data_IF_195780984984
#
_entry.id   IF_195780984984
#
_cell.length_a   1.000
_cell.length_b   1.000
_cell.length_c   1.000
_cell.angle_alpha   90.00
_cell.angle_beta   90.00
_cell.angle_gamma   90.00
#
_symmetry.space_group_name_H-M   'P 1'
#
loop_
_entity.id
_entity.type
_entity.pdbx_description
1 polymer ?
#
# COMPACT_ATOMS: atom_id res chain seq x y z
N UNK A 1 80.76 -18.95 -1.47
CA UNK A 1 81.27 -18.72 -2.88
C UNK A 1 80.35 -20.63 -3.55
N UNK A 2 79.93 -20.67 -4.92
CA UNK A 2 79.79 -19.57 -6.12
C UNK A 2 78.17 -19.24 -6.29
N UNK A 3 77.93 -18.43 -6.73
CA UNK A 3 77.36 -17.68 -8.35
C UNK A 3 76.94 -18.70 -9.06
N UNK A 4 75.91 -18.81 -9.79
CA UNK A 4 75.48 -18.61 -11.26
C UNK A 4 74.02 -18.38 -11.38
N UNK A 5 73.73 -17.12 -12.39
CA UNK A 5 72.28 -17.33 -13.23
C UNK A 5 71.93 -17.83 -13.96
N UNK A 6 70.47 -18.02 -13.95
CA UNK A 6 69.90 -18.26 -15.55
C UNK A 6 68.22 -17.19 -15.09
N UNK A 7 68.50 -16.52 -16.20
CA UNK A 7 67.02 -15.82 -16.67
C UNK A 7 66.57 -16.58 -17.83
N UNK A 8 65.19 -17.01 -17.14
CA UNK A 8 63.90 -17.40 -18.15
C UNK A 8 62.88 -16.92 -18.15
N UNK A 9 62.57 -16.00 -18.88
CA UNK A 9 61.45 -15.27 -19.40
C UNK A 9 60.71 -16.14 -19.86
N UNK A 10 58.96 -16.80 -19.67
CA UNK A 10 57.31 -16.61 -20.02
C UNK A 10 56.13 -16.22 -19.63
N UNK A 11 55.29 -15.62 -19.99
CA UNK A 11 54.18 -15.05 -20.27
C UNK A 11 53.60 -15.22 -18.75
N UNK A 12 52.50 -13.79 -19.41
CA UNK A 12 51.65 -13.72 -18.13
C UNK A 12 50.25 -14.40 -18.43
N UNK A 13 49.82 -14.71 -17.10
CA UNK A 13 48.14 -14.96 -17.39
C UNK A 13 47.80 -13.90 -16.34
N UNK A 14 46.86 -13.01 -16.69
CA UNK A 14 46.27 -12.10 -15.47
C UNK A 14 44.72 -12.64 -15.50
N UNK A 15 44.80 -13.40 -14.08
CA UNK A 15 43.48 -13.55 -13.52
C UNK A 15 42.88 -12.81 -12.86
N UNK A 16 42.10 -11.54 -13.31
CA UNK A 16 41.03 -10.90 -12.93
C UNK A 16 39.84 -11.69 -13.19
N UNK A 17 39.44 -12.14 -12.06
CA UNK A 17 38.42 -12.25 -11.62
C UNK A 17 37.67 -11.35 -11.26
N UNK A 18 36.80 -10.90 -12.20
CA UNK A 18 35.88 -10.21 -12.18
C UNK A 18 34.57 -10.56 -11.40
N UNK A 19 34.61 -10.37 -10.27
CA UNK A 19 33.43 -10.57 -9.56
C UNK A 19 32.39 -9.26 -10.25
N UNK A 20 31.25 -9.76 -10.89
CA UNK A 20 30.22 -9.14 -11.29
C UNK A 20 29.77 -9.07 -9.86
N UNK A 21 29.19 -7.98 -9.58
CA UNK A 21 27.82 -7.07 -8.54
C UNK A 21 26.88 -7.02 -9.53
N UNK A 22 26.00 -8.27 -9.02
CA UNK A 22 24.75 -8.47 -9.85
C UNK A 22 24.00 -7.18 -9.16
N UNK A 23 24.01 -5.77 -9.35
CA UNK A 23 23.09 -4.55 -9.35
C UNK A 23 22.02 -4.99 -9.43
N UNK A 24 20.81 -5.44 -8.29
CA UNK A 24 19.76 -5.16 -8.69
C UNK A 24 19.15 -4.34 -9.39
N UNK A 25 18.65 -5.57 -10.70
CA UNK A 25 17.83 -4.92 -11.75
C UNK A 25 16.28 -5.04 -11.12
N UNK A 26 15.78 -3.65 -11.17
CA UNK A 26 14.30 -3.99 -10.14
C UNK A 26 13.98 -5.02 -10.87
N UNK A 27 13.68 -6.32 -10.51
CA UNK A 27 13.10 -7.32 -10.76
C UNK A 27 11.28 -7.13 -11.58
N UNK A 28 10.77 -6.44 -12.48
CA UNK A 28 9.80 -6.54 -12.95
C UNK A 28 9.21 -7.79 -12.78
N UNK A 29 8.40 -7.69 -11.73
CA UNK A 29 6.84 -8.67 -11.58
C UNK A 29 6.30 -8.47 -12.41
N UNK A 30 6.21 -9.17 -13.01
CA UNK A 30 4.56 -9.03 -14.43
C UNK A 30 3.41 -9.41 -13.76
N UNK A 31 3.86 -9.90 -12.62
CA UNK A 31 2.02 -10.83 -11.32
C UNK A 31 1.94 -9.25 -10.88
N UNK A 32 2.86 -8.41 -10.38
CA UNK A 32 2.18 -7.54 -9.78
C UNK A 32 1.90 -6.63 -10.81
N UNK A 33 2.33 -6.18 -12.08
CA UNK A 33 1.45 -5.20 -13.11
C UNK A 33 0.23 -5.53 -13.78
N UNK A 34 -0.10 -6.75 -13.73
CA UNK A 34 -1.36 -7.48 -13.86
C UNK A 34 -2.15 -7.03 -12.93
N UNK A 35 -1.99 -7.56 -11.49
CA UNK A 35 -2.48 -7.26 -10.14
C UNK A 35 -2.79 -5.41 -10.52
N UNK A 36 -2.03 -4.53 -10.47
CA UNK A 36 -2.65 -2.97 -10.23
C UNK A 36 -3.17 -2.92 -11.90
N UNK A 37 -3.51 -3.33 -12.76
CA UNK A 37 -4.68 -2.86 -14.15
C UNK A 37 -5.87 -4.01 -13.51
N UNK A 38 -6.12 -4.82 -12.49
CA UNK A 38 -6.77 -5.23 -11.73
C UNK A 38 -7.57 -4.35 -11.14
N UNK A 39 -6.61 -3.87 -10.00
CA UNK A 39 -6.90 -3.22 -9.04
C UNK A 39 -7.87 -1.87 -9.39
N UNK A 40 -7.30 -1.05 -10.58
CA UNK A 40 -7.38 -0.01 -11.14
C UNK A 40 -9.23 -0.49 -11.35
N UNK A 41 -9.43 -1.42 -12.28
CA UNK A 41 -10.72 -1.53 -12.55
C UNK A 41 -11.55 -2.12 -11.34
N UNK A 42 -11.44 -2.01 -10.30
CA UNK A 42 -11.87 -2.76 -9.27
C UNK A 42 -12.00 -1.21 -8.43
N UNK A 43 -11.29 -0.01 -8.74
CA UNK A 43 -11.20 1.17 -8.17
C UNK A 43 -12.35 1.75 -8.72
N UNK A 44 -12.84 1.68 -10.12
CA UNK A 44 -13.89 2.23 -10.52
C UNK A 44 -14.88 2.29 -10.19
N UNK A 45 -15.40 0.83 -9.71
CA UNK A 45 -16.99 0.65 -9.29
C UNK A 45 -17.07 0.75 -7.95
N UNK A 46 -15.98 1.02 -6.81
CA UNK A 46 -15.90 1.51 -5.59
C UNK A 46 -16.26 2.87 -5.74
N UNK A 47 -15.19 3.45 -6.25
CA UNK A 47 -15.75 5.61 -6.80
C UNK A 47 -16.95 6.02 -7.26
N UNK A 48 -18.03 5.02 -8.45
CA UNK A 48 -18.66 5.05 -8.17
C UNK A 48 -19.53 4.84 -7.10
N UNK A 49 -19.75 3.88 -6.80
CA UNK A 49 -20.66 3.70 -5.54
C UNK A 49 -20.74 4.72 -4.07
N UNK A 50 -19.60 5.44 -4.49
CA UNK A 50 -19.36 6.50 -3.10
C UNK A 50 -19.59 7.54 -3.67
N UNK A 51 -19.70 7.53 -5.00
CA UNK A 51 -20.68 8.97 -6.07
C UNK A 51 -22.04 9.35 -5.44
N UNK A 52 -22.98 7.96 -5.33
CA UNK A 52 -23.90 7.90 -4.78
C UNK A 52 -24.34 7.91 -3.58
N UNK A 53 -23.57 7.67 -2.63
CA UNK A 53 -23.61 7.99 -1.64
C UNK A 53 -23.39 9.26 -1.11
N UNK A 54 -22.38 9.93 -1.46
CA UNK A 54 -22.42 11.39 -1.44
C UNK A 54 -23.51 12.12 -1.94
N UNK A 55 -24.26 11.84 -3.22
CA UNK A 55 -25.34 12.00 -3.88
C UNK A 55 -26.63 12.23 -2.96
N UNK A 56 -26.70 11.24 -1.91
CA UNK A 56 -27.71 10.20 -1.06
C UNK A 56 -28.02 11.89 -0.09
N UNK A 57 -29.26 12.40 -0.26
CA UNK A 57 -29.48 13.59 0.76
C UNK A 57 -30.39 12.95 1.54
N UNK A 58 -29.84 11.88 2.25
CA UNK A 58 -30.32 11.80 3.42
C UNK A 58 -28.89 11.34 4.75
N UNK A 59 -28.82 12.39 5.58
CA UNK A 59 -27.20 12.26 6.45
C UNK A 59 -27.58 11.06 7.03
N UNK A 60 -28.79 10.68 7.97
CA UNK A 60 -28.74 9.33 8.65
C UNK A 60 -28.51 7.95 8.38
N UNK A 61 -29.03 8.17 6.58
CA UNK A 61 -28.84 6.60 6.30
C UNK A 61 -27.44 6.76 6.01
N UNK A 62 -26.41 8.02 5.25
CA UNK A 62 -24.94 8.17 5.42
C UNK A 62 -24.83 7.08 6.26
N UNK A 63 -24.71 7.45 7.83
CA UNK A 63 -24.12 7.66 8.88
C UNK A 63 -23.94 5.77 9.06
N UNK A 64 -25.12 5.30 8.94
CA UNK A 64 -25.65 3.92 8.93
C UNK A 64 -25.09 3.33 7.67
N UNK A 65 -24.98 3.55 6.71
CA UNK A 65 -24.17 2.88 5.54
C UNK A 65 -23.05 2.77 5.39
N UNK A 66 -22.16 4.13 6.18
CA UNK A 66 -20.80 4.42 6.60
C UNK A 66 -20.36 3.64 7.88
N UNK A 67 -21.03 3.50 9.04
CA UNK A 67 -20.65 2.44 9.77
C UNK A 67 -20.63 0.97 9.53
N UNK A 68 -21.94 0.10 9.15
CA UNK A 68 -21.73 -0.98 8.15
C UNK A 68 -20.30 -1.07 7.14
N UNK A 69 -20.27 -0.03 6.43
CA UNK A 69 -18.84 -0.03 5.47
C UNK A 69 -17.65 -0.22 6.42
N UNK A 70 -17.33 0.64 7.21
CA UNK A 70 -16.18 0.85 8.18
C UNK A 70 -16.07 -0.34 9.07
N UNK A 71 -17.07 -0.73 9.27
CA UNK A 71 -17.29 -2.22 10.44
C UNK A 71 -17.05 -3.67 9.58
N UNK A 72 -16.99 -3.42 8.61
CA UNK A 72 -16.84 -4.71 7.11
C UNK A 72 -15.58 -4.41 6.65
N UNK A 73 -14.96 -2.99 6.24
CA UNK A 73 -13.28 -2.95 5.61
C UNK A 73 -12.26 -3.40 6.92
N UNK A 74 -12.80 -3.14 8.17
CA UNK A 74 -11.77 -3.20 9.17
C UNK A 74 -11.73 -4.87 9.44
N UNK A 75 -13.00 -5.35 9.57
CA UNK A 75 -13.22 -6.71 9.69
C UNK A 75 -11.93 -7.66 8.66
N UNK A 76 -12.24 -6.90 7.55
CA UNK A 76 -11.86 -7.45 6.52
C UNK A 76 -10.08 -7.30 6.15
N UNK A 77 -9.61 -6.14 7.00
CA UNK A 77 -8.82 -6.13 6.74
C UNK A 77 -7.57 -6.42 8.13
N UNK A 78 -7.78 -6.78 9.21
CA UNK A 78 -7.83 -7.61 10.26
C UNK A 78 -7.73 -8.84 10.00
N UNK A 79 -8.48 -9.68 9.58
CA UNK A 79 -8.77 -10.86 8.84
C UNK A 79 -7.33 -10.90 8.16
N UNK A 80 -7.21 -10.62 6.74
CA UNK A 80 -6.19 -10.47 6.21
C UNK A 80 -4.87 -10.14 6.56
N UNK A 81 -4.62 -9.09 7.92
CA UNK A 81 -3.44 -9.25 8.03
C UNK A 81 -2.82 -10.35 8.64
N UNK A 82 -3.92 -11.32 9.62
CA UNK A 82 -3.23 -12.16 10.17
C UNK A 82 -2.67 -13.08 9.42
N UNK A 83 -3.34 -13.58 8.06
CA UNK A 83 -2.82 -14.64 6.75
C UNK A 83 -1.90 -13.99 6.06
N UNK A 84 -1.57 -12.89 6.19
CA UNK A 84 -0.02 -12.16 6.16
C UNK A 84 0.92 -12.40 6.45
N UNK A 85 0.62 -12.11 8.00
CA UNK A 85 1.79 -12.65 9.53
C UNK A 85 1.91 -14.05 9.36
N UNK A 86 0.80 -14.31 9.42
CA UNK A 86 1.31 -15.99 9.76
C UNK A 86 2.00 -17.43 8.68
N UNK A 87 1.61 -16.45 7.07
CA UNK A 87 2.86 -16.20 6.08
C UNK A 87 4.04 -15.97 5.99
N UNK A 88 4.62 -15.07 7.31
CA UNK A 88 5.43 -14.24 7.41
C UNK A 88 5.84 -13.23 6.03
N UNK A 89 4.54 -13.06 5.30
CA UNK A 89 4.61 -12.07 4.19
C UNK A 89 5.35 -10.78 4.56
N UNK A 90 6.52 -10.23 3.91
CA UNK A 90 6.68 -8.94 3.76
C UNK A 90 6.16 -8.83 2.14
N UNK A 91 5.99 -7.04 3.01
CA UNK A 91 5.34 -5.95 1.82
C UNK A 91 6.44 -5.43 0.64
N UNK A 92 7.53 -5.85 0.67
CA UNK A 92 8.58 -6.01 -0.39
C UNK A 92 8.91 -7.26 -1.18
N UNK A 93 8.37 -8.36 -0.28
CA UNK A 93 8.06 -9.82 -1.25
C UNK A 93 7.51 -8.88 -2.59
N UNK A 94 8.23 -10.38 -3.39
CA UNK A 94 7.59 -10.12 -4.75
C UNK A 94 5.87 -10.68 -4.41
N UNK A 95 5.02 -10.39 -5.64
CA UNK A 95 4.04 -10.67 -5.52
C UNK A 95 3.31 -12.19 -5.19
N UNK A 96 2.30 -12.45 -4.55
CA UNK A 96 2.47 -13.88 -4.17
C UNK A 96 1.49 -14.81 -5.28
N UNK A 97 1.89 -16.20 -5.09
CA UNK A 97 1.31 -17.15 -6.25
C UNK A 97 0.08 -17.71 -5.31
N UNK A 98 0.26 -17.97 -4.36
CA UNK A 98 -0.91 -18.88 -3.49
C UNK A 98 -2.00 -17.88 -2.68
N UNK A 99 -3.00 -18.61 -3.59
CA UNK A 99 -4.39 -17.49 -4.11
C UNK A 99 -4.49 -17.68 -2.67
N UNK A 100 -4.69 -17.92 -1.44
CA UNK A 100 -5.39 -17.19 -0.03
C UNK A 100 -4.05 -16.44 -0.02
N UNK A 101 -2.74 -16.13 0.59
CA UNK A 101 -1.55 -15.30 0.34
C UNK A 101 -2.31 -13.91 -0.76
N UNK A 102 -2.69 -13.99 -1.76
CA UNK A 102 -2.97 -13.02 -2.93
C UNK A 102 -4.17 -12.48 -2.94
N UNK A 103 -5.21 -13.32 -1.92
CA UNK A 103 -6.51 -12.66 -2.01
C UNK A 103 -6.44 -12.30 -0.54
N UNK A 104 -5.44 -12.08 0.48
CA UNK A 104 -5.44 -11.86 1.74
C UNK A 104 -4.37 -10.13 1.19
N UNK A 105 -3.63 -10.31 0.64
CA UNK A 105 -2.56 -9.33 0.03
C UNK A 105 -3.45 -7.76 -0.61
N UNK A 106 -4.24 -8.76 -1.39
CA UNK A 106 -5.35 -8.07 -2.27
C UNK A 106 -6.34 -7.61 -1.65
N UNK A 107 -6.65 -7.99 -0.47
CA UNK A 107 -7.66 -7.04 0.60
C UNK A 107 -6.98 -5.97 1.24
N UNK A 108 -5.85 -6.63 1.76
CA UNK A 108 -5.03 -5.21 2.40
C UNK A 108 -4.92 -3.85 1.51
N UNK A 109 -4.37 -4.38 0.71
CA UNK A 109 -4.19 -2.99 -0.56
C UNK A 109 -5.46 -2.06 -0.98
N UNK A 110 -6.40 -3.09 -1.74
CA UNK A 110 -7.80 -2.60 -1.52
C UNK A 110 -8.70 -1.73 -0.69
N UNK A 111 -8.68 -2.71 0.87
CA UNK A 111 -9.16 -2.09 1.95
C UNK A 111 -8.69 -0.93 2.52
N UNK A 112 -7.24 -0.40 2.16
CA UNK A 112 -6.80 0.66 2.71
C UNK A 112 -7.07 1.61 1.78
N UNK A 113 -7.02 1.34 0.44
CA UNK A 113 -7.07 2.41 -0.55
C UNK A 113 -8.83 3.16 -0.24
N UNK A 114 -9.89 2.19 -0.41
CA UNK A 114 -10.91 2.22 -0.53
C UNK A 114 -11.42 2.80 0.91
N UNK A 115 -10.83 2.91 1.99
CA UNK A 115 -11.23 3.46 3.53
C UNK A 115 -10.23 4.59 2.95
N UNK A 116 -9.30 5.06 2.61
CA UNK A 116 -8.79 6.47 2.05
C UNK A 116 -9.75 7.44 1.51
N UNK A 117 -10.46 6.97 0.07
CA UNK A 117 -11.78 7.56 -0.04
C UNK A 117 -12.75 7.88 0.34
N UNK A 118 -13.12 7.54 1.77
CA UNK A 118 -14.31 7.04 2.48
C UNK A 118 -13.58 8.36 3.51
N UNK A 119 -13.19 8.03 3.97
CA UNK A 119 -12.07 9.16 5.37
C UNK A 119 -12.09 10.63 4.41
N UNK A 120 -11.53 10.97 3.37
CA UNK A 120 -11.99 12.53 2.51
C UNK A 120 -12.98 12.24 1.99
N UNK A 121 -13.58 11.59 1.49
CA UNK A 121 -15.40 12.32 1.23
C UNK A 121 -16.45 12.73 2.06
N UNK A 122 -16.08 11.75 3.36
CA UNK A 122 -17.50 11.57 4.68
C UNK A 122 -16.12 12.08 5.84
N UNK A 123 -15.36 13.07 6.06
CA UNK A 123 -14.43 12.78 7.02
C UNK A 123 -15.37 13.14 8.61
N UNK A 124 -16.44 13.84 8.56
CA UNK A 124 -17.23 13.98 10.00
C UNK A 124 -17.48 12.87 10.02
N UNK A 125 -18.43 11.79 9.43
CA UNK A 125 -18.42 10.76 9.14
C UNK A 125 -17.63 9.43 9.92
N UNK A 126 -16.71 9.57 9.22
CA UNK A 126 -15.46 8.85 9.63
C UNK A 126 -14.89 9.07 10.67
N UNK A 127 -14.69 10.43 11.22
CA UNK A 127 -14.22 10.53 12.73
C UNK A 127 -15.36 10.05 13.66
N UNK A 128 -16.63 10.29 13.57
CA UNK A 128 -17.49 10.16 14.20
C UNK A 128 -16.97 8.42 15.13
N UNK A 129 -16.73 7.48 13.52
CA UNK A 129 -16.97 5.88 14.42
C UNK A 129 -14.95 5.61 14.30
N UNK A 130 -14.67 6.17 13.76
CA UNK A 130 -12.68 5.99 13.82
C UNK A 130 -12.12 6.00 14.77
N UNK A 131 -12.42 7.50 15.41
CA UNK A 131 -11.82 8.24 16.56
C UNK A 131 -12.54 7.11 17.82
N UNK A 132 -13.33 6.87 17.87
CA UNK A 132 -14.04 5.87 19.02
C UNK A 132 -13.70 4.33 18.97
N UNK A 133 -13.07 3.71 17.78
CA UNK A 133 -12.40 2.53 18.15
C UNK A 133 -10.49 2.47 18.15
N UNK A 134 -10.32 2.39 19.22
CA UNK A 134 -8.60 2.61 19.38
C UNK A 134 -8.33 1.53 18.55
N UNK A 135 -8.37 0.36 18.25
CA UNK A 135 -8.23 -0.73 17.56
C UNK A 135 -7.68 -0.79 16.11
N UNK A 136 -9.25 0.51 15.60
CA UNK A 136 -8.86 0.54 13.44
C UNK A 136 -7.55 1.14 13.62
N UNK A 137 -7.57 2.23 14.73
CA UNK A 137 -5.92 3.37 14.43
C UNK A 137 -4.81 2.34 14.51
N UNK A 138 -4.83 1.76 15.38
CA UNK A 138 -3.10 0.46 15.14
C UNK A 138 -3.11 -0.11 13.77
N UNK A 139 -4.89 -0.55 13.36
CA UNK A 139 -4.81 -1.60 11.85
C UNK A 139 -4.25 -0.72 10.60
N UNK A 140 -4.98 0.29 10.83
CA UNK A 140 -5.02 1.45 9.69
C UNK A 140 -3.33 1.68 9.20
N UNK A 141 -2.89 2.12 10.32
CA UNK A 141 -1.39 2.50 10.17
C UNK A 141 -0.10 1.46 10.28
N UNK A 142 -0.82 0.12 10.63
CA UNK A 142 -0.58 -1.05 10.00
C UNK A 142 -0.40 -1.16 8.04
N UNK A 143 -2.05 -0.90 7.97
CA UNK A 143 -1.91 -1.33 6.35
C UNK A 143 -1.68 -0.18 5.82
N UNK A 144 -1.35 1.10 6.26
CA UNK A 144 -1.01 2.16 5.45
C UNK A 144 0.70 2.00 5.20
N UNK A 145 1.44 0.98 6.02
CA UNK A 145 2.76 0.99 6.04
C UNK A 145 3.42 -0.08 5.31
N UNK A 146 2.35 -1.29 5.25
CA UNK A 146 2.25 -2.19 4.47
C UNK A 146 2.45 -1.86 3.07
N UNK A 147 1.05 -1.26 2.37
CA UNK A 147 1.20 -0.50 1.23
C UNK A 147 2.21 0.28 0.80
N UNK A 148 2.77 1.36 1.38
CA UNK A 148 4.03 1.83 0.96
C UNK A 148 5.04 1.20 0.91
N UNK A 149 5.18 -0.42 1.07
CA UNK A 149 6.25 -0.65 0.97
C UNK A 149 5.66 -1.95 -0.10
N UNK A 150 4.96 -2.09 -0.70
CA UNK A 150 4.41 -2.97 -1.50
C UNK A 150 4.78 -2.67 -3.28
N UNK A 151 5.23 -1.69 -3.58
CA UNK A 151 4.92 -0.81 -4.68
C UNK A 151 3.62 -1.26 -5.67
N UNK A 152 2.40 -1.24 -4.79
CA UNK A 152 1.32 -0.70 -5.88
C UNK A 152 1.21 0.46 -6.43
N UNK A 153 1.59 1.09 -5.58
CA UNK A 153 1.07 2.72 -5.55
C UNK A 153 1.61 3.68 -5.65
N UNK A 154 3.17 3.31 -6.10
CA UNK A 154 4.26 4.03 -6.02
C UNK A 154 3.97 5.19 -7.64
N UNK A 155 4.29 6.49 -7.60
CA UNK A 155 4.20 7.60 -8.46
C UNK A 155 2.87 7.37 -8.91
N UNK A 156 1.39 6.45 -8.34
CA UNK A 156 0.34 6.85 -9.15
C UNK A 156 -0.61 7.71 -8.48
N UNK A 157 -1.92 8.41 -8.92
CA UNK A 157 -3.16 9.02 -7.97
C UNK A 157 -3.53 8.55 -6.47
N UNK A 158 -3.32 6.79 -6.08
CA UNK A 158 -3.90 6.26 -5.30
C UNK A 158 -2.84 6.45 -3.56
N UNK A 159 -1.38 6.79 -4.10
CA UNK A 159 -0.25 7.13 -3.41
C UNK A 159 -1.21 8.57 -2.76
N UNK A 160 -1.06 9.22 -3.47
CA UNK A 160 -1.85 10.82 -2.88
C UNK A 160 -2.67 10.78 -2.28
N UNK A 161 -3.87 9.86 -2.32
CA UNK A 161 -4.81 9.55 -1.56
C UNK A 161 -4.35 9.38 -0.42
N UNK A 162 -3.65 8.24 0.00
CA UNK A 162 -3.08 7.46 0.89
C UNK A 162 -2.19 8.48 1.84
N UNK A 163 -1.73 9.77 1.42
CA UNK A 163 -1.33 10.18 2.22
C UNK A 163 -2.24 11.90 2.85
N UNK A 164 -3.06 12.17 1.84
CA UNK A 164 -4.35 13.12 2.35
C UNK A 164 -5.19 12.09 3.07
N UNK A 165 -5.51 10.98 3.29
CA UNK A 165 -5.90 10.39 4.45
C UNK A 165 -5.22 10.44 5.20
N UNK A 166 -3.87 9.74 5.68
CA UNK A 166 -2.81 9.76 6.59
C UNK A 166 -2.96 11.41 7.26
N UNK A 167 -3.21 12.52 6.55
CA UNK A 167 -3.01 14.05 7.28
C UNK A 167 -4.37 14.04 7.47
N UNK A 168 -5.56 13.91 7.22
CA UNK A 168 -6.65 13.96 7.17
C UNK A 168 -7.10 13.69 8.51
N UNK A 169 -7.11 12.09 9.58
CA UNK A 169 -7.13 11.08 10.12
C UNK A 169 -5.79 11.87 11.31
N UNK A 170 -4.74 12.72 11.39
CA UNK A 170 -4.04 12.69 11.92
C UNK A 170 -2.85 11.84 12.39
N UNK A 171 -2.89 10.85 11.23
CA UNK A 171 -1.70 9.97 11.36
C UNK A 171 -0.15 10.06 11.22
N UNK A 172 -0.37 11.10 10.30
CA UNK A 172 1.15 12.32 9.79
C UNK A 172 0.60 13.62 10.20
N UNK A 173 1.40 14.15 10.56
CA UNK A 173 1.34 15.85 11.04
C UNK A 173 0.96 16.40 9.42
N UNK A 174 -0.09 17.37 9.68
CA UNK A 174 -0.66 17.98 8.30
C UNK A 174 -0.12 18.99 7.88
N UNK A 175 0.27 18.80 6.56
CA UNK A 175 1.10 19.94 5.79
C UNK A 175 0.51 21.42 5.97
N UNK A 176 1.32 22.53 5.99
CA UNK A 176 0.74 23.82 5.96
C UNK A 176 -0.33 24.18 4.65
N UNK A 177 0.22 23.62 3.60
CA UNK A 177 -1.31 23.54 2.50
C UNK A 177 -2.00 22.25 2.81
N UNK A 178 -2.06 21.55 3.26
CA UNK A 178 -3.43 20.50 3.39
C UNK A 178 -4.58 20.96 2.78
N UNK A 179 -5.40 20.70 2.08
CA UNK A 179 -6.52 20.71 1.20
C UNK A 179 -6.86 19.23 1.15
N UNK A 180 -7.96 18.96 1.94
CA UNK A 180 -8.79 18.05 1.74
C UNK A 180 -9.86 18.51 0.11
N UNK A 181 -9.42 18.06 -1.12
CA UNK A 181 -10.26 18.28 -2.05
C UNK A 181 -11.34 18.01 -2.44
N UNK A 182 -11.96 17.00 -1.26
CA UNK A 182 -13.39 16.75 -1.18
C UNK A 182 -14.10 17.17 -0.02
N UNK A 183 -13.22 17.80 0.56
CA UNK A 183 -14.54 18.91 1.67
C UNK A 183 -15.52 19.65 1.11
N UNK A 184 -17.06 18.77 1.41
CA UNK A 184 -17.33 20.16 1.05
C UNK A 184 -18.75 20.81 1.94
N UNK A 185 -19.22 21.95 1.81
CA UNK A 185 -19.49 23.17 2.66
C UNK A 185 -20.98 22.35 3.73
N UNK A 186 -21.24 20.70 3.66
CA UNK A 186 -22.07 19.63 4.30
C UNK A 186 -21.28 19.21 5.41
N UNK A 187 -19.77 18.82 5.74
CA UNK A 187 -19.16 18.52 6.14
C UNK A 187 -18.79 19.52 7.34
#
# INVERSE_FOLDING_TARGET
>A
MQSVCAVFVALAAASLSSADPDMHRPRHDSNLEIYKRLFETKRKDQLNALKNLVELNDINQQYKIIDIMLKGLFKVLEDSRQILVAANMQPDDPFPMDDKIKEAYSHVVENTAFFGDVALRFPRIVHHYYDRNADWGGLLRWGLNFCNQTGVFTGGAHQHVLTLMSQELGITEKSPDFINPYRTERD
#
